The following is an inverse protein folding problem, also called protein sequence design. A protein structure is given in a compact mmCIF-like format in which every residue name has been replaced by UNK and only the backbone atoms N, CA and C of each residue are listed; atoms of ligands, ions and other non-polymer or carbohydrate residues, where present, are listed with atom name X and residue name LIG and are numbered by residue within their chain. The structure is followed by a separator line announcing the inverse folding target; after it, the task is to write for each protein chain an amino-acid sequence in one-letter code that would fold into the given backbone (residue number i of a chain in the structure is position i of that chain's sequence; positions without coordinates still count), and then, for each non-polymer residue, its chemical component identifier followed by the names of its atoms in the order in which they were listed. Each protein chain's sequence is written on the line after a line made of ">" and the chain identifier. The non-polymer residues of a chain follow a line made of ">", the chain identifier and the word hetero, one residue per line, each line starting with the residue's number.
data_IF_080564764289
#
_entry.id   IF_080564764289
#
_cell.length_a   1.000
_cell.length_b   1.000
_cell.length_c   1.000
_cell.angle_alpha   90.00
_cell.angle_beta   90.00
_cell.angle_gamma   90.00
#
_symmetry.space_group_name_H-M   'P 1'
#
loop_
_entity.id
_entity.type
_entity.pdbx_description
1 polymer ?
#
# COMPACT_ATOMS: atom_id res chain seq x y z
N UNK A 1 -2.10 8.56 -15.20
CA UNK A 1 -2.27 7.68 -16.30
C UNK A 1 -3.08 6.31 -15.81
N UNK A 2 -4.60 6.49 -16.14
CA UNK A 2 -5.66 5.19 -15.21
C UNK A 2 -5.29 3.87 -15.71
N UNK A 3 -4.66 2.95 -15.00
CA UNK A 3 -4.70 1.61 -15.05
C UNK A 3 -5.35 0.63 -15.16
N UNK A 4 -6.20 -0.20 -15.54
CA UNK A 4 -6.92 -1.15 -14.84
C UNK A 4 -6.23 -1.95 -13.69
N UNK A 5 -7.55 -2.84 -13.12
CA UNK A 5 -7.26 -3.23 -11.67
C UNK A 5 -7.69 -4.58 -11.84
N UNK A 6 -7.05 -5.73 -11.02
CA UNK A 6 -7.44 -7.21 -10.76
C UNK A 6 -6.74 -7.71 -9.59
N UNK A 7 -7.75 -8.35 -8.66
CA UNK A 7 -7.71 -8.21 -7.22
C UNK A 7 -6.65 -9.39 -7.21
N UNK A 8 -5.29 -9.47 -6.48
CA UNK A 8 -4.86 -10.75 -7.00
C UNK A 8 -5.47 -11.67 -5.56
N UNK A 9 -6.23 -11.60 -5.01
CA UNK A 9 -7.07 -12.53 -4.02
C UNK A 9 -8.51 -12.70 -4.54
N UNK A 10 -9.26 -11.95 -5.42
CA UNK A 10 -10.33 -12.65 -5.76
C UNK A 10 -9.79 -13.20 -7.44
N UNK A 11 -9.09 -12.94 -8.00
CA UNK A 11 -8.51 -12.99 -9.30
C UNK A 11 -10.00 -12.68 -10.40
N UNK A 12 -10.86 -12.07 -9.80
CA UNK A 12 -11.86 -12.08 -10.81
C UNK A 12 -12.50 -10.16 -10.30
N UNK A 13 -12.72 -9.89 -9.26
CA UNK A 13 -12.91 -8.53 -8.77
C UNK A 13 -12.20 -7.81 -9.89
N UNK A 14 -12.53 -6.82 -10.64
CA UNK A 14 -11.80 -5.83 -11.73
C UNK A 14 -12.87 -4.35 -11.23
N UNK A 15 -13.71 -4.38 -10.15
CA UNK A 15 -14.83 -2.63 -10.40
C UNK A 15 -14.49 -2.35 -8.87
N UNK A 16 -14.35 -2.85 -8.04
CA UNK A 16 -14.58 -2.29 -6.70
C UNK A 16 -13.33 -2.22 -6.10
N UNK A 17 -12.91 -1.23 -5.92
CA UNK A 17 -11.48 -0.79 -4.84
C UNK A 17 -11.67 0.19 -4.33
N UNK A 18 -10.95 0.69 -3.18
CA UNK A 18 -10.74 2.22 -2.46
C UNK A 18 -9.07 2.56 -2.46
N UNK A 19 -9.50 3.95 -2.90
CA UNK A 19 -8.10 4.12 -2.75
C UNK A 19 -7.46 4.55 -1.49
N UNK A 20 -5.95 4.53 -0.90
CA UNK A 20 -6.14 4.59 0.80
C UNK A 20 -4.78 5.61 0.48
N UNK A 21 -5.06 6.84 0.57
CA UNK A 21 -4.14 7.83 1.06
C UNK A 21 -3.33 7.79 2.02
N UNK A 22 -2.15 7.66 2.29
CA UNK A 22 -1.14 6.72 3.35
C UNK A 22 -0.62 8.46 4.39
N UNK A 23 -0.74 8.55 5.31
CA UNK A 23 -0.01 9.53 6.41
C UNK A 23 0.91 8.64 7.28
N UNK A 24 2.11 8.53 7.04
CA UNK A 24 3.48 7.84 7.30
C UNK A 24 3.61 8.89 8.45
N UNK A 25 3.54 8.61 9.85
CA UNK A 25 4.28 9.46 11.12
C UNK A 25 5.56 8.43 11.92
N UNK A 26 6.72 9.29 11.56
CA UNK A 26 8.26 8.29 11.99
C UNK A 26 7.86 8.74 13.59
N UNK A 27 8.24 7.47 14.34
CA UNK A 27 7.66 7.98 15.60
C UNK A 27 8.70 6.84 16.47
N UNK A 28 9.35 6.94 17.78
CA UNK A 28 10.04 6.18 18.70
C UNK A 28 9.15 5.96 19.81
N UNK A 29 9.12 4.79 20.13
CA UNK A 29 8.45 4.38 21.42
C UNK A 29 8.92 4.03 22.58
N UNK A 30 8.43 3.98 23.52
CA UNK A 30 9.45 3.59 25.03
C UNK A 30 9.06 1.79 25.03
N UNK A 31 9.74 0.89 24.80
CA UNK A 31 9.50 -0.35 24.90
C UNK A 31 8.74 -0.94 26.17
N UNK A 32 8.57 -0.92 26.90
CA UNK A 32 7.94 -1.11 28.51
C UNK A 32 6.59 -1.10 28.56
N UNK A 33 6.07 0.56 28.02
CA UNK A 33 4.68 1.36 27.91
C UNK A 33 4.25 1.24 27.03
N UNK A 34 4.49 1.29 25.60
CA UNK A 34 4.40 1.69 24.14
C UNK A 34 4.06 3.41 23.93
N UNK A 35 4.12 4.12 25.29
CA UNK A 35 4.44 5.61 24.70
C UNK A 35 5.32 5.77 23.71
N UNK A 36 4.60 7.40 23.17
CA UNK A 36 5.52 7.61 21.98
C UNK A 36 6.46 8.84 23.21
N UNK A 37 7.62 8.68 22.47
CA UNK A 37 9.02 9.13 23.50
C UNK A 37 9.13 10.59 22.70
N UNK A 38 9.16 10.12 21.14
CA UNK A 38 9.65 11.15 20.19
C UNK A 38 9.48 11.03 18.85
N UNK A 39 8.25 12.02 18.13
CA UNK A 39 8.26 12.29 16.98
C UNK A 39 9.11 12.70 15.80
N UNK A 40 10.01 12.20 14.89
CA UNK A 40 10.32 12.78 14.00
C UNK A 40 9.97 13.77 13.06
N UNK A 41 10.27 14.85 12.91
CA UNK A 41 9.92 15.75 11.74
C UNK A 41 10.71 15.82 10.87
N UNK A 42 10.56 15.87 9.53
CA UNK A 42 11.23 16.45 8.29
C UNK A 42 12.38 15.52 7.72
N UNK A 43 13.24 15.99 7.87
CA UNK A 43 14.72 15.15 6.92
C UNK A 43 15.40 14.38 8.19
N UNK A 44 15.08 15.11 9.48
CA UNK A 44 15.43 15.13 11.29
C UNK A 44 15.41 13.65 11.47
N UNK A 45 16.11 12.26 10.30
CA UNK A 45 15.65 11.05 11.30
C UNK A 45 16.96 11.06 11.75
N UNK A 46 16.80 10.42 13.00
CA UNK A 46 17.65 9.61 13.95
C UNK A 46 18.78 8.65 12.57
N UNK A 47 19.92 8.70 13.02
CA UNK A 47 20.84 7.78 12.02
C UNK A 47 20.57 6.34 12.12
N UNK A 48 19.48 5.90 13.20
CA UNK A 48 19.62 4.13 13.26
C UNK A 48 17.37 4.07 12.94
N UNK A 49 16.74 5.35 12.24
CA UNK A 49 15.34 6.07 11.71
C UNK A 49 15.58 5.68 10.78
N UNK A 50 15.20 4.74 9.28
CA UNK A 50 14.92 4.86 8.02
C UNK A 50 13.39 5.14 7.51
N UNK A 51 14.19 6.66 6.69
CA UNK A 51 12.66 6.89 6.01
C UNK A 51 11.91 6.00 5.55
N UNK A 52 10.38 6.15 5.41
CA UNK A 52 9.15 5.26 5.19
C UNK A 52 9.66 5.58 3.23
N UNK A 53 9.55 4.42 3.00
CA UNK A 53 10.24 4.20 1.47
C UNK A 53 8.38 3.73 0.89
N UNK A 54 7.62 3.30 1.48
CA UNK A 54 6.45 2.40 1.14
C UNK A 54 5.72 3.46 0.16
N UNK A 55 4.59 2.74 -0.62
CA UNK A 55 3.90 3.61 -1.41
C UNK A 55 2.92 4.74 -1.08
N UNK A 56 2.59 6.04 -1.28
CA UNK A 56 1.74 7.01 -1.02
C UNK A 56 0.57 6.52 -1.22
N UNK A 57 -0.04 5.62 -2.40
CA UNK A 57 -1.50 5.32 -1.72
C UNK A 57 -1.46 3.54 -1.94
N UNK A 58 -2.52 2.97 -1.05
CA UNK A 58 -2.30 1.42 -1.01
C UNK A 58 -3.97 1.66 -1.68
N UNK A 59 -4.33 0.33 -2.36
CA UNK A 59 -5.54 0.21 -2.82
C UNK A 59 -5.94 -1.17 -2.15
N UNK A 60 -7.26 -1.25 -1.71
CA UNK A 60 -8.11 -1.58 -1.05
C UNK A 60 -9.60 -2.61 -2.34
N UNK A 61 -9.00 -4.21 -2.20
CA UNK A 61 -10.08 -4.96 -3.07
C UNK A 61 -11.34 -4.82 -1.70
N UNK A 62 -12.46 -4.05 -2.70
CA UNK A 62 -13.89 -3.50 -1.90
C UNK A 62 -14.60 -4.85 -2.00
N UNK A 63 -14.35 -6.06 -2.39
CA UNK A 63 -15.12 -7.62 -2.30
C UNK A 63 -14.32 -8.21 -1.14
N UNK A 64 -13.09 -8.90 -1.17
CA UNK A 64 -12.41 -9.59 0.01
C UNK A 64 -11.49 -8.64 0.90
N UNK A 65 -11.53 -7.39 0.93
CA UNK A 65 -11.13 -6.43 1.62
C UNK A 65 -9.16 -6.53 1.86
N UNK A 66 -8.76 -6.92 0.60
CA UNK A 66 -7.27 -7.42 0.73
C UNK A 66 -6.84 -6.07 0.89
N UNK A 67 -5.70 -5.22 0.84
CA UNK A 67 -5.06 -3.76 1.01
C UNK A 67 -3.70 -4.30 0.43
N UNK A 68 -3.06 -3.54 -0.51
CA UNK A 68 -1.86 -4.24 -1.07
C UNK A 68 -1.44 -2.68 -1.64
N UNK A 69 -0.23 -2.96 -2.25
CA UNK A 69 0.42 -1.39 -3.17
C UNK A 69 -0.57 -1.39 -4.26
N UNK A 70 -1.00 -0.64 -5.08
CA UNK A 70 -1.58 -0.54 -6.34
C UNK A 70 -0.53 -1.50 -7.80
N UNK A 71 0.38 -1.40 -7.39
CA UNK A 71 1.28 -1.89 -8.98
C UNK A 71 1.18 -3.26 -8.57
N UNK A 72 0.50 -4.09 -7.31
CA UNK A 72 0.79 -5.44 -7.71
C UNK A 72 -1.31 -6.14 -8.13
N UNK A 73 -1.82 -5.04 -8.51
CA UNK A 73 -3.37 -5.25 -8.77
C UNK A 73 -3.21 -4.88 -10.41
N UNK A 74 -2.63 -3.50 -10.77
CA UNK A 74 -2.07 -3.34 -11.66
C UNK A 74 -1.17 -4.61 -13.05
N UNK A 75 -0.55 -4.90 -12.01
CA UNK A 75 0.51 -5.81 -12.84
C UNK A 75 -0.40 -7.36 -13.17
N UNK A 76 -1.48 -7.57 -12.55
CA UNK A 76 -2.06 -9.14 -12.44
C UNK A 76 -3.00 -8.40 -13.34
N UNK A 77 -3.39 -7.59 -13.75
CA UNK A 77 -4.70 -7.29 -14.77
C UNK A 77 -3.85 -6.89 -15.86
N UNK A 78 -2.41 -6.41 -16.33
CA UNK A 78 -1.67 -6.61 -17.30
C UNK A 78 -1.34 -8.16 -18.09
N UNK A 79 -1.36 -9.00 -16.31
CA UNK A 79 -0.83 -10.37 -16.95
C UNK A 79 -2.08 -11.12 -17.72
N UNK A 80 -3.37 -10.97 -17.10
CA UNK A 80 -4.47 -11.53 -17.25
C UNK A 80 -4.77 -11.04 -18.76
N UNK A 81 -4.39 -9.63 -19.03
CA UNK A 81 -5.25 -9.27 -20.49
C UNK A 81 -4.15 -9.84 -21.38
N UNK A 82 -2.94 -10.11 -21.35
CA UNK A 82 -2.59 -10.56 -22.42
C UNK A 82 -2.37 -12.31 -22.28
N UNK A 83 -2.99 -12.92 -21.46
CA UNK A 83 -3.31 -14.13 -21.69
C UNK A 83 -4.46 -15.06 -21.43
N UNK A 84 -5.34 -14.34 -22.07
CA UNK A 84 -6.27 -14.41 -22.82
C UNK A 84 -6.53 -14.35 -24.47
N UNK A 85 -6.78 -15.98 -25.25
CA UNK A 85 -6.39 -15.88 -26.66
C UNK A 85 -7.66 -15.02 -27.14
N UNK A 86 -7.46 -14.60 -27.83
CA UNK A 86 -8.33 -13.37 -28.82
C UNK A 86 -8.71 -14.74 -29.71
#
# INVERSE_FOLDING_TARGET
>A
MTSPYLCPNCKTNRTRFNLIEQHSEPVKLDPATGAIVETYEGDQLSPFHMNYQGPKIKVQCGVCGLIEDEKTFIKLAEYHQYSSPS
#
